data_IF_184627029259
#
_entry.id   IF_184627029259
#
_cell.length_a   1.000
_cell.length_b   1.000
_cell.length_c   1.000
_cell.angle_alpha   90.00
_cell.angle_beta   90.00
_cell.angle_gamma   90.00
#
_symmetry.space_group_name_H-M   'P 1'
#
loop_
_entity.id
_entity.type
_entity.pdbx_description
1 polymer ?
#
# COMPACT_ATOMS: atom_id res chain seq x y z
N UNK A 1 23.23 8.26 0.94
CA UNK A 1 22.84 9.17 1.41
C UNK A 1 24.19 9.92 2.37
N UNK A 2 25.31 11.04 2.05
CA UNK A 2 26.63 11.00 2.61
C UNK A 2 26.47 11.32 4.14
N UNK A 3 25.36 11.78 4.68
CA UNK A 3 25.50 12.67 5.81
C UNK A 3 24.03 11.71 6.39
N UNK A 4 23.85 10.75 5.70
CA UNK A 4 22.96 9.44 6.77
C UNK A 4 21.36 10.26 7.16
N UNK A 5 21.12 10.19 8.21
CA UNK A 5 19.68 10.71 8.97
C UNK A 5 19.52 11.83 8.66
N UNK A 6 20.84 12.56 8.48
CA UNK A 6 20.78 13.97 8.59
C UNK A 6 20.95 15.16 7.43
N UNK A 7 20.23 14.07 6.01
CA UNK A 7 20.74 14.78 4.93
C UNK A 7 19.46 15.29 4.32
N UNK A 8 19.06 16.28 4.25
CA UNK A 8 18.51 17.65 3.88
C UNK A 8 17.80 16.66 2.58
N UNK A 9 16.53 16.23 2.34
CA UNK A 9 15.54 15.92 1.61
C UNK A 9 15.14 17.24 0.56
N UNK A 10 15.66 17.19 -0.55
CA UNK A 10 14.73 18.36 -1.49
C UNK A 10 15.87 19.71 -1.27
N UNK A 11 15.85 20.79 -2.31
CA UNK A 11 17.17 21.48 -2.66
C UNK A 11 15.82 22.76 -1.66
N UNK A 12 14.83 22.58 -1.60
CA UNK A 12 13.81 23.53 -0.88
C UNK A 12 14.74 24.41 0.33
N UNK A 13 15.38 23.97 1.27
CA UNK A 13 15.29 24.42 2.70
C UNK A 13 17.17 24.15 2.90
N UNK A 14 17.86 23.32 1.75
CA UNK A 14 19.35 23.05 1.91
C UNK A 14 19.85 22.90 0.57
N UNK A 15 20.98 23.61 -0.18
CA UNK A 15 21.70 23.71 -1.79
C UNK A 15 22.32 22.42 -1.73
N UNK A 16 22.66 21.58 -0.77
CA UNK A 16 23.19 20.31 -0.84
C UNK A 16 22.01 19.16 0.03
N UNK A 17 20.73 19.60 -0.57
CA UNK A 17 19.85 18.38 -0.51
C UNK A 17 19.74 17.79 -1.84
N UNK A 18 19.00 16.51 -1.50
CA UNK A 18 19.28 14.99 -2.03
C UNK A 18 17.88 15.16 -2.77
N UNK A 19 18.41 15.06 -3.77
CA UNK A 19 16.66 14.49 -4.53
C UNK A 19 16.34 13.35 -4.90
N UNK A 20 14.98 12.96 -4.36
CA UNK A 20 14.36 11.35 -4.15
C UNK A 20 13.57 11.01 -5.07
N UNK A 21 13.81 9.79 -5.21
CA UNK A 21 12.57 9.03 -6.39
C UNK A 21 11.17 9.67 -5.47
N UNK A 22 10.19 9.19 -6.33
CA UNK A 22 8.94 9.32 -5.81
C UNK A 22 8.96 7.41 -5.07
N UNK A 23 9.36 6.51 -5.50
CA UNK A 23 9.33 5.41 -5.08
C UNK A 23 10.14 5.38 -3.35
N UNK A 24 11.34 5.99 -3.42
CA UNK A 24 12.19 6.33 -2.15
C UNK A 24 11.32 7.10 -1.27
N UNK A 25 10.84 7.97 -1.61
CA UNK A 25 10.08 8.91 -0.99
C UNK A 25 8.92 7.95 -0.13
N UNK A 26 7.92 7.73 -0.79
CA UNK A 26 7.19 5.68 -0.41
C UNK A 26 7.66 5.41 0.44
N UNK A 27 8.64 4.75 0.47
CA UNK A 27 9.90 3.95 1.18
C UNK A 27 9.85 4.57 2.70
N UNK A 28 10.62 6.07 2.96
CA UNK A 28 10.81 6.47 3.57
C UNK A 28 9.66 7.00 4.41
N UNK A 29 8.31 7.59 3.76
CA UNK A 29 7.16 7.41 4.48
C UNK A 29 6.76 5.97 5.58
N UNK A 30 6.87 5.34 4.60
CA UNK A 30 6.17 4.06 5.29
C UNK A 30 7.17 3.56 6.48
N UNK A 31 8.42 3.54 6.15
CA UNK A 31 9.44 3.71 7.43
C UNK A 31 9.35 4.65 8.44
N UNK A 32 9.07 6.21 8.16
CA UNK A 32 8.57 6.86 9.39
C UNK A 32 7.46 6.22 10.29
N UNK A 33 6.48 6.27 9.57
CA UNK A 33 5.08 5.27 10.08
C UNK A 33 5.44 4.58 11.06
N UNK A 34 6.03 3.40 10.92
CA UNK A 34 6.72 2.07 11.23
C UNK A 34 7.56 2.44 12.42
N UNK A 35 8.63 3.27 12.19
CA UNK A 35 8.94 4.20 13.86
C UNK A 35 8.23 4.42 14.64
N UNK A 36 7.52 5.47 14.55
CA UNK A 36 6.58 5.82 15.34
C UNK A 36 5.69 4.69 16.45
N UNK A 37 5.68 3.42 15.90
CA UNK A 37 5.47 2.45 16.98
C UNK A 37 4.05 2.18 17.07
N UNK A 38 3.01 3.28 16.27
CA UNK A 38 1.32 3.06 16.60
C UNK A 38 1.18 2.11 16.63
N UNK A 39 -0.02 1.55 17.63
CA UNK A 39 -1.06 0.38 17.42
C UNK A 39 -1.93 0.31 16.36
N UNK A 40 -1.85 1.14 15.64
CA UNK A 40 -3.15 1.79 14.69
C UNK A 40 -2.50 2.55 13.36
N UNK A 41 -2.64 1.46 11.79
CA UNK A 41 -1.59 2.24 11.00
C UNK A 41 -2.84 2.40 10.08
N UNK A 42 -2.58 3.62 9.32
CA UNK A 42 -3.57 3.74 8.06
C UNK A 42 -2.55 3.83 6.92
N UNK A 43 -2.25 3.35 5.83
CA UNK A 43 -2.07 3.26 4.56
C UNK A 43 -2.75 3.03 3.65
N UNK A 44 -2.58 4.73 2.93
CA UNK A 44 -3.22 4.97 1.98
C UNK A 44 -1.96 5.32 0.51
N UNK A 45 -2.77 4.24 -0.16
CA UNK A 45 -1.29 3.90 -1.63
C UNK A 45 -0.37 3.74 -1.66
N UNK A 46 -0.13 3.17 -0.81
CA UNK A 46 1.48 3.08 0.53
C UNK A 46 2.35 2.92 -0.70
N UNK A 47 2.12 1.91 -2.09
CA UNK A 47 2.73 1.61 -3.01
C UNK A 47 2.96 1.77 -4.39
N UNK A 48 1.99 3.12 -4.42
CA UNK A 48 1.03 3.98 -5.91
C UNK A 48 2.79 3.82 -6.68
N UNK A 49 3.72 4.39 -6.12
CA UNK A 49 4.50 5.14 -6.95
C UNK A 49 6.04 4.14 -6.90
N UNK A 50 5.78 2.57 -6.66
CA UNK A 50 6.34 1.76 -6.84
C UNK A 50 6.42 0.52 -7.96
N UNK A 51 7.50 0.54 -8.20
CA UNK A 51 7.16 -0.66 -9.36
C UNK A 51 6.88 -2.20 -8.97
N UNK A 52 6.44 -2.63 -9.70
CA UNK A 52 5.72 -4.00 -9.52
C UNK A 52 6.42 -5.13 -8.77
N UNK A 53 8.00 -5.15 -8.99
CA UNK A 53 8.92 -5.75 -8.20
C UNK A 53 9.21 -5.54 -7.11
N UNK A 54 9.39 -3.49 -6.63
CA UNK A 54 9.74 -3.20 -5.30
C UNK A 54 7.94 -3.24 -4.66
N UNK A 55 7.15 -3.41 -5.17
CA UNK A 55 5.61 -3.71 -4.88
C UNK A 55 5.64 -5.00 -3.94
N UNK A 56 5.97 -6.13 -5.00
CA UNK A 56 5.57 -7.29 -3.97
C UNK A 56 6.77 -7.36 -3.40
N UNK A 57 8.07 -7.00 -3.09
CA UNK A 57 8.73 -6.68 -1.90
C UNK A 57 7.85 -6.67 -0.67
N UNK A 58 7.44 -5.38 -1.15
CA UNK A 58 6.33 -4.55 0.30
C UNK A 58 5.55 -5.48 0.82
N UNK A 59 5.13 -6.54 0.01
CA UNK A 59 4.06 -6.82 0.17
C UNK A 59 4.74 -8.43 0.86
N UNK A 60 5.00 -9.21 0.27
CA UNK A 60 6.25 -9.83 1.02
C UNK A 60 6.52 -9.65 2.27
N UNK A 61 6.67 -8.54 2.70
CA UNK A 61 7.00 -8.29 4.27
C UNK A 61 5.81 -7.94 4.77
N UNK A 62 4.70 -7.02 4.47
CA UNK A 62 4.03 -6.71 4.75
C UNK A 62 3.53 -7.34 6.06
N UNK A 63 3.06 -8.69 6.47
CA UNK A 63 2.85 -9.10 8.11
C UNK A 63 3.79 -8.55 9.00
N UNK A 64 4.94 -9.26 8.74
CA UNK A 64 6.13 -8.46 9.01
C UNK A 64 6.00 -6.92 9.62
N UNK A 65 6.06 -6.48 8.78
CA UNK A 65 5.71 -4.94 9.05
C UNK A 65 4.97 -5.02 9.51
N UNK A 66 3.51 -4.97 9.63
CA UNK A 66 2.01 -4.64 10.58
C UNK A 66 2.45 -5.76 11.89
N UNK A 67 3.17 -6.61 12.27
CA UNK A 67 2.87 -7.17 13.22
C UNK A 67 1.52 -7.87 13.65
N UNK A 68 1.58 -7.52 14.91
CA UNK A 68 0.49 -7.59 15.76
C UNK A 68 -0.48 -6.22 15.84
N UNK A 69 -0.09 -5.14 14.71
CA UNK A 69 -1.12 -4.06 14.97
C UNK A 69 -1.97 -4.37 14.08
N UNK A 70 -3.29 -3.30 14.42
CA UNK A 70 -4.32 -3.16 13.08
C UNK A 70 -3.97 -2.31 12.10
N UNK A 71 -4.15 -2.62 10.70
CA UNK A 71 -3.94 -1.75 9.62
C UNK A 71 -5.02 -1.60 9.07
N UNK A 72 -5.30 -0.44 8.24
CA UNK A 72 -6.25 -0.04 7.31
C UNK A 72 -5.26 0.54 5.95
N UNK A 73 -5.70 -0.52 5.28
CA UNK A 73 -5.26 -0.40 3.92
C UNK A 73 -6.09 0.48 2.77
N UNK A 74 -5.42 1.29 2.04
CA UNK A 74 -6.35 1.41 1.31
C UNK A 74 -5.48 1.86 0.02
N UNK A 75 -6.55 0.88 -1.44
CA UNK A 75 -5.97 0.48 -2.73
C UNK A 75 -6.77 0.57 -3.70
N UNK A 76 -6.53 1.12 -4.63
CA UNK A 76 -6.97 0.79 -5.92
C UNK A 76 -6.29 -0.43 -7.11
N UNK A 77 -5.37 -1.23 -6.11
CA UNK A 77 -4.35 -2.46 -6.80
C UNK A 77 -5.01 -3.61 -5.86
N UNK A 78 -5.46 -4.38 -6.62
CA UNK A 78 -6.58 -5.57 -5.69
C UNK A 78 -5.79 -6.57 -5.43
N UNK A 79 -4.07 -6.76 -6.46
CA UNK A 79 -3.25 -7.18 -6.14
C UNK A 79 -2.93 -7.46 -4.38
N UNK A 80 -2.91 -6.19 -3.74
CA UNK A 80 -2.64 -5.94 -1.99
C UNK A 80 -3.55 -6.71 -1.45
N UNK A 81 -4.91 -6.87 -1.91
CA UNK A 81 -6.14 -7.06 -1.44
C UNK A 81 -6.26 -8.59 -0.55
N UNK A 82 -4.97 -9.32 -1.25
CA UNK A 82 -5.07 -10.93 -0.98
C UNK A 82 -4.30 -11.00 0.47
N UNK A 83 -3.36 -9.86 0.77
CA UNK A 83 -3.30 -10.07 2.17
C UNK A 83 -3.50 -9.55 3.12
N UNK A 84 -4.83 -9.02 3.12
CA UNK A 84 -5.50 -8.43 3.55
C UNK A 84 -6.69 -9.79 4.33
N UNK A 85 -6.70 -9.83 6.00
CA UNK A 85 -7.73 -10.45 6.51
C UNK A 85 -9.13 -10.06 6.07
N UNK A 86 -9.43 -9.00 5.61
CA UNK A 86 -10.81 -8.50 5.87
C UNK A 86 -10.47 -7.30 4.54
N UNK A 87 -11.36 -7.30 3.56
CA UNK A 87 -11.63 -6.37 2.62
C UNK A 87 -12.88 -5.58 2.42
N UNK A 88 -13.09 -4.70 2.49
CA UNK A 88 -14.09 -3.52 2.59
C UNK A 88 -14.29 -2.90 1.34
N UNK A 89 -15.25 -2.98 0.18
CA UNK A 89 -15.64 -2.77 -0.76
C UNK A 89 -16.42 -1.36 -1.13
N UNK A 90 -16.00 -0.26 -1.67
CA UNK A 90 -17.00 0.52 -1.46
C UNK A 90 -17.36 1.39 -2.86
N UNK A 91 -18.55 1.69 -3.30
CA UNK A 91 -19.28 2.14 -4.23
C UNK A 91 -19.52 3.72 -3.81
N UNK A 92 -19.81 4.36 -4.53
CA UNK A 92 -20.74 5.72 -4.87
C UNK A 92 -20.74 5.79 -3.28
N UNK A 93 -19.61 5.73 -2.34
CA UNK A 93 -19.98 6.30 -0.80
C UNK A 93 -20.72 5.38 0.30
N UNK A 94 -20.80 3.72 -0.03
CA UNK A 94 -21.23 3.12 0.27
C UNK A 94 -20.82 1.59 0.69
N UNK A 95 -20.79 1.04 1.32
CA UNK A 95 -19.97 -0.48 2.05
C UNK A 95 -21.10 -1.18 0.86
N UNK A 96 -20.60 -2.10 -0.15
CA UNK A 96 -21.56 -2.85 -1.29
C UNK A 96 -20.97 -4.47 -0.79
N UNK A 97 -19.68 -4.27 -0.33
CA UNK A 97 -19.65 -6.04 -0.02
C UNK A 97 -18.48 -5.97 1.12
N UNK A 98 -17.90 -6.87 1.74
CA UNK A 98 -17.14 -7.12 3.17
C UNK A 98 -17.26 -8.39 2.76
N UNK A 99 -15.67 -9.39 3.02
CA UNK A 99 -14.90 -10.41 3.17
C UNK A 99 -13.94 -10.45 2.98
N UNK A 100 -13.39 -11.84 3.17
CA UNK A 100 -12.19 -12.13 2.50
C UNK A 100 -11.66 -12.16 0.92
N UNK A 101 -10.78 -12.15 0.69
CA UNK A 101 -10.48 -12.61 -1.08
C UNK A 101 -10.94 -13.20 -1.87
N UNK A 102 -11.07 -14.50 -1.09
CA UNK A 102 -11.62 -15.64 -1.49
C UNK A 102 -13.22 -15.93 -2.12
N UNK A 103 -13.90 -14.91 -0.55
CA UNK A 103 -14.97 -15.02 -0.61
C UNK A 103 -15.79 -14.35 -1.64
N UNK A 104 -15.03 -13.17 -1.75
CA UNK A 104 -15.46 -12.03 -2.88
C UNK A 104 -14.79 -12.18 -4.39
N UNK A 105 -14.25 -12.86 -4.12
CA UNK A 105 -13.99 -13.61 -5.65
C UNK A 105 -14.81 -14.43 -6.60
N UNK A 106 -15.20 -15.67 -5.78
CA UNK A 106 -16.53 -16.47 -5.94
C UNK A 106 -17.83 -15.45 -5.87
N UNK A 107 -17.85 -14.53 -5.87
CA UNK A 107 -19.33 -13.25 -6.37
C UNK A 107 -18.98 -13.12 -7.65
N UNK A 108 -19.40 -14.15 -8.28
CA UNK A 108 -19.04 -13.67 -10.20
C UNK A 108 -19.43 -12.00 -10.54
N UNK A 109 -21.03 -12.08 -9.39
CA UNK A 109 -22.23 -10.40 -10.07
C UNK A 109 -21.69 -9.84 -9.47
N UNK A 110 -20.52 -8.95 -8.84
CA UNK A 110 -20.22 -8.05 -7.67
C UNK A 110 -18.97 -7.74 -7.99
N UNK A 111 -18.89 -6.15 -7.42
CA UNK A 111 -18.33 -5.30 -7.72
C UNK A 111 -16.92 -5.33 -7.45
N UNK A 112 -16.62 -6.56 -6.18
CA UNK A 112 -14.96 -6.78 -6.38
C UNK A 112 -14.81 -7.74 -6.85
N UNK A 113 -15.83 -8.68 -7.82
CA UNK A 113 -15.20 -9.74 -9.16
C UNK A 113 -14.65 -8.66 -10.07
N UNK A 114 -15.78 -7.67 -10.51
CA UNK A 114 -15.64 -7.19 -11.99
C UNK A 114 -14.14 -6.17 -11.58
N UNK A 115 -13.84 -5.86 -10.97
CA UNK A 115 -12.63 -5.19 -10.42
C UNK A 115 -11.29 -5.89 -10.96
N UNK A 116 -11.34 -6.87 -9.94
CA UNK A 116 -10.61 -8.00 -9.91
C UNK A 116 -10.24 -8.56 -11.45
N UNK A 117 -11.55 -8.85 -11.92
CA UNK A 117 -11.28 -9.70 -13.29
C UNK A 117 -10.75 -8.77 -14.59
N UNK A 118 -10.90 -7.41 -14.25
CA UNK A 118 -10.51 -5.99 -15.25
C UNK A 118 -9.19 -6.06 -14.93
N UNK A 119 -8.45 -6.30 -13.75
CA UNK A 119 -7.08 -6.22 -13.22
C UNK A 119 -6.39 -7.41 -13.44
N UNK A 120 -7.02 -8.55 -13.49
CA UNK A 120 -6.43 -9.53 -14.05
C UNK A 120 -5.18 -9.62 -15.34
N UNK A 121 -6.75 -9.06 -15.86
CA UNK A 121 -6.21 -8.91 -17.62
C UNK A 121 -5.04 -7.82 -17.80
N UNK A 122 -4.47 -6.95 -17.00
CA UNK A 122 -3.41 -6.58 -17.44
C UNK A 122 -1.66 -7.58 -16.77
N UNK A 123 -2.01 -7.56 -15.91
CA UNK A 123 -0.95 -9.00 -15.37
C UNK A 123 -0.68 -10.52 -16.08
N UNK A 124 -1.82 -10.44 -17.14
CA UNK A 124 -1.62 -11.62 -17.40
C UNK A 124 -0.53 -11.64 -19.05
#
# INVERSE_FOLDING_TARGET
>A
MEKGLDTWLYKDCDADGVSISGGEEQKIALARALYQNAAFLILDEPTAALDPIAEAEVYSSFNEIVGDRTAVYISHRLSSCRFCDEIIVFDRGRIVQQGTHEELVEQTNCKYYELWSAQAKYYA
#
